data_IF_972825008804
#
_entry.id   IF_972825008804
#
_cell.length_a   1.000
_cell.length_b   1.000
_cell.length_c   1.000
_cell.angle_alpha   90.00
_cell.angle_beta   90.00
_cell.angle_gamma   90.00
#
_symmetry.space_group_name_H-M   'P 1'
#
loop_
_entity.id
_entity.type
_entity.pdbx_description
1 polymer ?
#
# COMPACT_ATOMS: atom_id res chain seq x y z
N UNK A 1 -8.31 41.85 -22.67
CA UNK A 1 -8.19 40.34 -22.50
C UNK A 1 -8.04 39.96 -20.72
N UNK A 2 -9.38 39.38 -20.67
CA UNK A 2 -10.19 39.53 -19.53
C UNK A 2 -9.36 38.90 -18.57
N UNK A 3 -9.42 39.70 -17.47
CA UNK A 3 -9.66 39.22 -16.21
C UNK A 3 -10.70 38.17 -15.49
N UNK A 4 -10.89 37.32 -15.30
CA UNK A 4 -12.01 36.21 -14.64
C UNK A 4 -11.28 34.68 -14.33
N UNK A 5 -10.61 34.39 -13.28
CA UNK A 5 -11.31 33.22 -12.68
C UNK A 5 -11.39 33.52 -11.39
N UNK A 6 -12.63 33.51 -11.21
CA UNK A 6 -13.70 33.98 -9.98
C UNK A 6 -13.02 33.23 -8.45
N UNK A 7 -13.28 33.95 -7.77
CA UNK A 7 -13.19 33.90 -6.73
C UNK A 7 -14.42 33.06 -6.05
N UNK A 8 -14.29 31.96 -5.22
CA UNK A 8 -15.60 31.64 -4.93
C UNK A 8 -15.11 31.40 -2.69
N UNK A 9 -15.47 32.97 -3.04
CA UNK A 9 -16.01 32.74 -1.17
C UNK A 9 -17.62 32.33 -1.15
N UNK A 10 -17.39 31.28 -0.44
CA UNK A 10 -18.97 30.33 0.54
C UNK A 10 -18.64 30.79 1.92
N UNK A 11 -18.41 31.78 2.36
CA UNK A 11 -18.51 31.82 4.06
C UNK A 11 -20.27 31.38 3.87
N UNK A 12 -19.60 30.69 5.07
CA UNK A 12 -21.03 29.99 5.62
C UNK A 12 -20.71 30.23 7.34
N UNK A 13 -21.07 31.45 7.62
CA UNK A 13 -21.05 31.69 9.12
C UNK A 13 -21.92 31.70 9.80
N UNK A 14 -22.37 31.16 10.75
CA UNK A 14 -24.09 30.65 11.55
C UNK A 14 -24.89 29.35 11.71
N UNK A 15 -23.84 28.97 12.86
CA UNK A 15 -24.55 28.21 14.07
C UNK A 15 -23.92 28.01 15.03
N UNK A 16 -23.72 28.75 16.07
CA UNK A 16 -22.53 28.38 17.26
C UNK A 16 -23.77 26.68 18.06
N UNK A 17 -23.44 25.99 16.89
CA UNK A 17 -23.26 24.45 17.90
C UNK A 17 -22.33 24.24 18.52
N UNK A 18 -22.54 24.00 20.07
CA UNK A 18 -22.17 23.47 20.95
C UNK A 18 -20.82 22.12 20.89
N UNK A 19 -19.64 22.70 20.61
CA UNK A 19 -18.63 21.70 20.71
C UNK A 19 -18.56 21.07 22.09
N UNK A 20 -18.94 19.90 22.09
CA UNK A 20 -18.90 19.08 22.62
C UNK A 20 -17.60 17.86 22.28
N UNK A 21 -17.15 18.21 22.31
CA UNK A 21 -15.45 17.21 22.33
C UNK A 21 -15.90 15.89 21.54
N UNK A 22 -16.29 16.10 19.92
CA UNK A 22 -16.45 15.06 19.22
C UNK A 22 -15.67 14.95 18.01
N UNK A 23 -14.85 13.38 18.49
CA UNK A 23 -13.50 13.25 17.95
C UNK A 23 -14.48 13.23 16.34
N UNK A 24 -13.78 13.37 15.29
CA UNK A 24 -14.71 13.33 13.98
C UNK A 24 -15.11 12.12 13.45
N UNK A 25 -15.97 11.45 14.15
CA UNK A 25 -16.78 10.46 13.71
C UNK A 25 -17.54 10.65 12.10
N UNK A 26 -17.33 9.49 11.12
CA UNK A 26 -18.01 9.68 10.19
C UNK A 26 -18.59 8.01 10.12
N UNK A 27 -19.98 7.80 10.32
CA UNK A 27 -20.75 6.81 10.10
C UNK A 27 -20.07 5.77 8.99
N UNK A 28 -20.20 6.16 8.23
CA UNK A 28 -19.71 5.75 6.34
C UNK A 28 -18.50 4.68 6.41
N UNK A 29 -17.78 5.95 7.08
CA UNK A 29 -16.08 5.32 7.27
C UNK A 29 -16.33 3.80 7.97
N UNK A 30 -16.61 4.24 9.50
CA UNK A 30 -17.14 3.38 10.63
C UNK A 30 -17.98 2.17 10.04
N UNK A 31 -18.91 2.36 9.07
CA UNK A 31 -19.63 0.99 8.49
C UNK A 31 -18.49 0.15 7.54
N UNK A 32 -17.75 0.96 6.56
CA UNK A 32 -16.89 0.42 5.84
C UNK A 32 -15.63 -0.46 6.64
N UNK A 33 -15.37 0.42 8.27
CA UNK A 33 -14.44 -0.44 8.79
C UNK A 33 -14.58 -1.67 9.04
N UNK A 34 -15.89 -1.54 9.89
CA UNK A 34 -16.99 -2.75 10.14
C UNK A 34 -16.95 -3.99 9.16
N UNK A 35 -17.32 -3.84 7.56
CA UNK A 35 -17.31 -4.38 6.75
C UNK A 35 -16.08 -4.91 6.06
N UNK A 36 -14.90 -4.71 6.65
CA UNK A 36 -13.66 -4.99 6.50
C UNK A 36 -12.70 -4.40 4.51
N UNK A 37 -13.75 -3.34 4.52
CA UNK A 37 -13.74 -2.56 2.93
C UNK A 37 -12.34 -1.65 3.43
N UNK A 38 -11.80 -1.68 4.07
CA UNK A 38 -10.35 -1.24 4.49
C UNK A 38 -9.57 0.12 3.68
N UNK A 39 -9.92 -0.29 1.86
CA UNK A 39 -9.07 0.61 1.06
C UNK A 39 -10.44 1.58 1.00
N UNK A 40 -11.72 1.47 0.89
CA UNK A 40 -12.49 2.75 0.58
C UNK A 40 -13.26 3.33 1.97
N UNK A 41 -12.82 2.07 3.06
CA UNK A 41 -12.53 3.16 4.58
C UNK A 41 -11.57 4.23 4.49
N UNK A 42 -10.52 3.96 4.19
CA UNK A 42 -8.96 4.76 4.06
C UNK A 42 -9.03 5.95 3.32
N UNK A 43 -10.10 5.77 2.42
CA UNK A 43 -10.36 6.99 1.30
C UNK A 43 -11.42 7.89 1.78
N UNK A 44 -12.57 7.02 2.89
CA UNK A 44 -13.46 8.47 3.29
C UNK A 44 -12.73 9.04 4.66
N UNK A 45 -11.84 8.17 5.04
CA UNK A 45 -11.42 8.97 6.70
C UNK A 45 -9.89 10.10 6.09
N UNK A 46 -10.08 9.83 4.56
CA UNK A 46 -9.23 11.21 4.18
C UNK A 46 -10.22 12.61 3.75
N UNK A 47 -11.20 12.18 3.21
CA UNK A 47 -12.73 13.10 3.03
C UNK A 47 -12.25 13.54 4.27
N UNK A 48 -12.66 13.06 5.22
CA UNK A 48 -12.93 13.62 6.98
C UNK A 48 -11.49 14.65 7.42
N UNK A 49 -10.59 13.80 6.84
CA UNK A 49 -9.20 14.52 7.31
C UNK A 49 -9.06 15.80 6.46
N UNK A 50 -9.70 16.22 5.17
CA UNK A 50 -9.32 17.16 4.74
C UNK A 50 -10.64 18.31 5.12
N UNK A 51 -11.69 18.30 5.79
CA UNK A 51 -12.58 19.08 6.60
C UNK A 51 -11.93 19.17 8.18
N UNK A 52 -11.22 18.43 8.24
CA UNK A 52 -11.38 18.40 9.68
C UNK A 52 -10.15 20.09 10.41
N UNK A 53 -10.86 21.13 11.06
CA UNK A 53 -10.11 22.14 11.33
C UNK A 53 -8.96 21.98 12.65
N UNK A 54 -9.16 21.09 13.23
CA UNK A 54 -8.07 20.73 14.48
C UNK A 54 -6.60 19.70 14.30
N UNK A 55 -6.20 20.40 14.91
CA UNK A 55 -4.66 19.54 14.83
C UNK A 55 -4.84 18.13 15.52
N UNK A 56 -5.08 18.26 16.92
CA UNK A 56 -5.23 16.84 17.35
C UNK A 56 -6.73 15.90 16.69
N UNK A 57 -7.56 16.35 15.99
CA UNK A 57 -8.55 15.46 15.20
C UNK A 57 -7.75 15.11 14.21
N UNK A 58 -6.96 15.66 13.64
CA UNK A 58 -6.17 15.52 12.37
C UNK A 58 -4.97 14.07 12.15
N UNK A 59 -4.78 14.50 13.22
CA UNK A 59 -3.45 13.04 13.91
C UNK A 59 -4.20 11.88 13.88
N UNK A 60 -5.28 12.07 14.99
CA UNK A 60 -5.75 10.93 15.26
C UNK A 60 -6.87 10.39 13.42
N UNK A 61 -7.48 11.15 13.15
CA UNK A 61 -7.92 10.85 11.58
C UNK A 61 -6.61 10.14 10.62
N UNK A 62 -5.71 10.38 10.95
CA UNK A 62 -4.49 10.09 9.93
C UNK A 62 -4.09 8.96 10.63
N UNK A 63 -3.80 8.55 11.67
CA UNK A 63 -3.69 7.16 12.30
C UNK A 63 -5.17 6.05 12.15
N UNK A 64 -5.89 6.63 12.17
CA UNK A 64 -7.04 6.00 11.90
C UNK A 64 -6.84 4.92 10.33
N UNK A 65 -7.15 6.40 9.59
CA UNK A 65 -6.33 5.91 7.87
C UNK A 65 -5.06 5.35 7.73
N UNK A 66 -4.02 4.96 8.23
CA UNK A 66 -3.24 4.08 8.36
C UNK A 66 -3.43 3.13 8.67
N UNK A 67 -4.70 2.77 9.65
CA UNK A 67 -4.87 1.53 10.27
C UNK A 67 -5.48 0.54 9.06
N UNK A 68 -6.41 1.71 8.52
CA UNK A 68 -6.98 0.87 7.83
C UNK A 68 -6.19 0.59 6.60
N UNK A 69 -5.34 1.18 6.08
CA UNK A 69 -4.19 1.04 4.92
C UNK A 69 -3.28 -0.52 5.39
N UNK A 70 -2.77 0.11 6.46
CA UNK A 70 -2.09 -1.64 6.81
C UNK A 70 -3.15 -2.86 6.67
N UNK A 71 -4.15 -2.77 7.36
CA UNK A 71 -5.38 -3.91 7.10
C UNK A 71 -5.58 -4.14 5.79
N UNK A 72 -5.66 -3.34 4.93
CA UNK A 72 -5.93 -3.34 3.50
C UNK A 72 -4.87 -4.05 2.49
N UNK A 73 -3.49 -3.83 3.13
CA UNK A 73 -2.21 -4.28 2.42
C UNK A 73 -3.11 -5.94 2.81
N UNK A 74 -2.19 -6.57 1.01
CA UNK A 74 -2.42 -7.75 0.90
C UNK A 74 -1.10 -8.62 2.10
N UNK A 75 -1.03 -9.68 2.62
CA UNK A 75 -0.43 -10.41 3.43
C UNK A 75 0.59 -10.99 2.47
N UNK A 76 2.11 -10.38 2.68
CA UNK A 76 2.70 -10.88 1.30
C UNK A 76 2.84 -12.81 1.09
N UNK A 77 2.53 -13.29 -0.11
CA UNK A 77 2.30 -14.11 -0.70
C UNK A 77 3.32 -15.25 -0.18
N UNK A 78 3.40 -16.14 0.75
CA UNK A 78 4.13 -16.80 1.40
C UNK A 78 5.18 -17.47 0.12
N UNK A 79 6.30 -17.29 0.27
CA UNK A 79 7.41 -17.85 -0.73
C UNK A 79 6.83 -19.19 -1.13
N UNK A 80 6.52 -19.26 -2.06
CA UNK A 80 5.90 -20.85 -3.18
C UNK A 80 7.51 -21.64 -3.13
N UNK A 81 7.89 -22.16 -2.67
CA UNK A 81 8.77 -23.32 -2.13
C UNK A 81 8.61 -24.29 -3.80
N UNK A 82 9.11 -24.05 -4.80
CA UNK A 82 8.70 -25.31 -5.49
C UNK A 82 9.91 -26.46 -5.82
N UNK A 83 10.62 -26.50 -4.56
CA UNK A 83 12.04 -27.18 -4.62
C UNK A 83 11.72 -28.77 -5.27
N UNK A 84 10.98 -29.48 -5.37
CA UNK A 84 10.70 -30.78 -6.38
C UNK A 84 10.70 -31.03 -7.72
N UNK A 85 9.90 -29.01 -8.35
CA UNK A 85 10.22 -28.83 -9.51
C UNK A 85 11.61 -28.61 -9.90
N UNK A 86 12.31 -27.61 -9.00
CA UNK A 86 13.54 -27.55 -9.06
C UNK A 86 14.28 -28.68 -9.50
N UNK A 87 14.30 -29.74 -8.39
CA UNK A 87 15.17 -31.04 -8.95
C UNK A 87 14.97 -31.35 -10.13
N UNK A 88 13.14 -31.71 -10.04
CA UNK A 88 12.98 -33.07 -11.13
C UNK A 88 13.47 -31.87 -12.40
N UNK A 89 13.66 -30.61 -12.24
CA UNK A 89 14.01 -30.27 -14.05
C UNK A 89 15.54 -29.90 -13.84
N UNK A 90 16.03 -30.04 -12.53
CA UNK A 90 17.85 -30.06 -12.78
C UNK A 90 18.36 -31.95 -13.10
N UNK A 91 17.10 -32.87 -12.38
CA UNK A 91 17.33 -34.18 -12.91
C UNK A 91 17.37 -34.44 -14.79
N UNK A 92 16.03 -33.64 -14.70
CA UNK A 92 15.77 -33.48 -16.52
C UNK A 92 17.02 -33.14 -17.38
N UNK A 93 17.83 -31.67 -16.91
CA UNK A 93 19.20 -31.36 -17.74
C UNK A 93 19.51 -32.00 -17.94
N UNK A 94 20.29 -32.76 -16.27
CA UNK A 94 20.96 -33.56 -16.24
C UNK A 94 21.32 -34.85 -17.19
N UNK A 95 20.07 -35.81 -17.20
CA UNK A 95 19.70 -36.72 -18.23
C UNK A 95 19.80 -35.72 -19.67
N UNK A 96 19.33 -35.01 -19.48
CA UNK A 96 19.39 -34.33 -21.40
C UNK A 96 21.09 -34.26 -21.77
N UNK A 97 21.91 -34.34 -21.01
CA UNK A 97 23.48 -33.56 -21.07
C UNK A 97 23.00 -31.74 -21.19
N UNK A 98 22.24 -31.40 -20.49
CA UNK A 98 22.57 -29.78 -21.22
C UNK A 98 22.85 -29.44 -19.79
N UNK A 99 23.83 -30.35 -18.81
CA UNK A 99 24.48 -29.96 -17.05
C UNK A 99 25.93 -29.75 -17.92
N UNK A 100 26.49 -29.46 -19.27
CA UNK A 100 27.69 -29.50 -19.04
C UNK A 100 28.70 -27.89 -18.45
N UNK A 101 29.83 -28.19 -18.44
CA UNK A 101 30.41 -26.77 -17.77
C UNK A 101 29.72 -25.90 -19.48
N UNK A 102 29.67 -24.60 -18.43
CA UNK A 102 29.44 -23.36 -19.15
C UNK A 102 30.47 -23.25 -19.79
N UNK A 103 30.43 -22.81 -21.53
CA UNK A 103 31.49 -22.49 -22.20
C UNK A 103 31.79 -21.24 -22.01
N UNK A 104 33.13 -21.16 -21.26
CA UNK A 104 33.58 -20.01 -20.63
C UNK A 104 33.48 -18.75 -21.50
N UNK A 105 32.14 -17.88 -21.02
CA UNK A 105 32.21 -16.34 -20.76
C UNK A 105 33.27 -16.01 -19.61
N UNK A 106 34.57 -16.05 -20.38
CA UNK A 106 35.09 -15.05 -19.38
C UNK A 106 34.80 -13.49 -20.08
N UNK A 107 33.81 -13.00 -18.98
CA UNK A 107 33.75 -11.84 -19.06
C UNK A 107 34.56 -11.32 -18.00
N UNK A 108 35.53 -10.63 -18.15
CA UNK A 108 35.73 -9.80 -17.13
C UNK A 108 35.57 -9.48 -16.15
N UNK A 109 36.44 -9.53 -14.96
CA UNK A 109 36.29 -9.31 -13.48
C UNK A 109 35.58 -7.82 -13.00
N UNK A 110 34.54 -8.37 -12.89
CA UNK A 110 33.64 -7.86 -11.96
C UNK A 110 33.27 -8.74 -10.47
N UNK A 111 33.29 -8.24 -9.36
CA UNK A 111 33.00 -8.67 -8.46
C UNK A 111 31.77 -9.65 -8.29
N UNK A 112 31.58 -10.98 -7.97
CA UNK A 112 30.75 -11.81 -8.13
C UNK A 112 29.61 -11.61 -6.98
N UNK A 113 28.42 -10.97 -8.29
CA UNK A 113 27.20 -11.14 -7.70
C UNK A 113 26.54 -12.26 -7.11
N UNK A 114 26.37 -11.65 -5.89
CA UNK A 114 26.02 -12.75 -4.87
C UNK A 114 24.90 -13.42 -5.85
N UNK A 115 25.17 -14.92 -6.85
CA UNK A 115 23.95 -15.75 -6.99
C UNK A 115 23.00 -15.63 -5.77
N UNK A 116 22.10 -15.24 -5.38
CA UNK A 116 20.97 -16.11 -5.52
C UNK A 116 21.06 -17.47 -5.44
N UNK A 117 20.25 -18.17 -4.58
CA UNK A 117 20.04 -19.60 -4.11
C UNK A 117 19.66 -20.42 -5.45
N UNK A 118 20.70 -20.90 -6.15
CA UNK A 118 20.30 -21.91 -7.18
C UNK A 118 19.37 -22.83 -7.13
N UNK A 119 18.47 -22.99 -7.97
CA UNK A 119 18.08 -24.51 -7.51
C UNK A 119 18.89 -25.16 -7.94
#
# INVERSE_FOLDING_TARGET
MDRKRGNKARRHEGAAGEWNGEVTGDAVAEALERAGLYRRAARRWLEVLDECPSGEGREWLAARRHRCLTRAGRPEPEPERFGDVCRAAAETQKRMGLRGPSPGHTIMTGKPRRRGPSC
#
